data_IF_544549050879
#
_entry.id   IF_544549050879
#
_cell.length_a   1.000
_cell.length_b   1.000
_cell.length_c   1.000
_cell.angle_alpha   90.00
_cell.angle_beta   90.00
_cell.angle_gamma   90.00
#
_symmetry.space_group_name_H-M   'P 1'
#
loop_
_entity.id
_entity.type
_entity.pdbx_description
1 polymer ?
#
# COMPACT_ATOMS: atom_id res chain seq x y z
N UNK A 1 30.57 -8.83 -1.13
CA UNK A 1 29.25 -7.99 -1.50
C UNK A 1 28.79 -8.06 -0.17
N UNK A 2 28.54 -7.03 -0.38
CA UNK A 2 27.90 -6.26 1.39
C UNK A 2 26.31 -7.02 1.38
N UNK A 3 26.18 -7.20 2.49
CA UNK A 3 25.02 -8.05 2.99
C UNK A 3 23.76 -7.50 2.61
N UNK A 4 22.44 -7.74 2.22
CA UNK A 4 21.45 -7.04 1.81
C UNK A 4 20.93 -6.72 3.37
N UNK A 5 21.40 -7.04 4.30
CA UNK A 5 20.24 -7.21 5.67
C UNK A 5 21.50 -5.50 6.64
N UNK A 6 21.78 -5.00 6.08
CA UNK A 6 22.61 -4.06 6.63
C UNK A 6 22.62 -2.83 5.72
N UNK A 7 21.92 -1.69 6.71
CA UNK A 7 21.72 -0.65 6.11
C UNK A 7 22.95 -0.14 5.12
N UNK A 8 22.68 0.72 4.12
CA UNK A 8 23.81 1.48 3.57
C UNK A 8 24.27 2.99 4.88
N UNK A 9 25.84 3.50 4.65
CA UNK A 9 26.55 4.32 6.02
C UNK A 9 25.54 5.38 5.45
N UNK A 10 25.40 6.22 6.60
CA UNK A 10 24.34 7.54 6.59
C UNK A 10 25.23 8.51 5.49
N UNK A 11 26.80 8.39 5.30
CA UNK A 11 27.12 9.72 4.35
C UNK A 11 26.66 9.52 2.74
N UNK A 12 26.51 8.12 2.63
CA UNK A 12 25.66 7.69 1.22
C UNK A 12 24.35 7.91 0.93
N UNK A 13 23.97 7.38 2.46
CA UNK A 13 21.90 7.73 2.36
C UNK A 13 21.75 9.19 2.29
N UNK A 14 22.42 10.41 2.99
CA UNK A 14 22.79 11.57 2.46
C UNK A 14 22.83 12.40 1.45
N UNK A 15 23.59 11.08 0.32
CA UNK A 15 23.56 11.59 -0.67
C UNK A 15 22.64 11.42 -1.96
N UNK A 16 21.39 10.42 -1.39
CA UNK A 16 20.07 10.15 -2.11
C UNK A 16 19.43 11.30 -2.50
N UNK A 17 18.89 11.22 -3.55
CA UNK A 17 17.87 12.83 -3.73
C UNK A 17 16.50 12.27 -4.15
N UNK A 18 15.82 11.39 -3.16
CA UNK A 18 14.32 10.81 -2.30
C UNK A 18 14.17 11.75 -1.73
N UNK A 19 12.80 11.43 -1.43
CA UNK A 19 11.65 12.17 -0.33
C UNK A 19 12.30 11.86 0.42
N UNK A 20 12.50 10.63 1.40
CA UNK A 20 13.03 11.02 2.41
C UNK A 20 14.31 11.30 3.05
N UNK A 21 15.16 11.22 1.97
CA UNK A 21 16.62 12.04 2.07
C UNK A 21 16.99 13.54 1.59
N UNK A 22 15.76 13.96 0.51
CA UNK A 22 15.91 15.34 0.07
C UNK A 22 14.82 16.53 0.87
N UNK A 23 14.13 16.04 1.35
CA UNK A 23 12.61 16.67 2.08
C UNK A 23 13.51 17.97 3.09
N UNK A 24 14.14 17.03 4.25
CA UNK A 24 15.01 18.03 5.18
C UNK A 24 16.38 18.53 5.24
N UNK A 25 16.89 19.39 5.87
CA UNK A 25 18.31 20.08 5.72
C UNK A 25 19.19 18.57 6.55
N UNK A 26 20.30 18.47 6.07
CA UNK A 26 21.54 17.10 6.35
C UNK A 26 21.67 16.96 7.86
N UNK A 27 21.20 17.56 8.88
CA UNK A 27 21.85 17.77 10.21
C UNK A 27 20.16 16.84 10.52
N UNK A 28 19.21 16.86 9.84
CA UNK A 28 18.58 16.47 10.19
C UNK A 28 18.17 15.09 9.74
N UNK A 29 17.55 13.96 11.04
CA UNK A 29 17.60 12.34 10.44
C UNK A 29 16.52 12.52 10.03
N UNK A 30 15.97 11.93 9.02
CA UNK A 30 14.49 11.77 8.20
C UNK A 30 14.35 9.94 8.78
N UNK A 31 13.13 10.43 9.82
CA UNK A 31 12.37 9.14 10.00
C UNK A 31 10.81 8.92 9.87
N UNK A 32 10.80 9.84 8.49
CA UNK A 32 9.12 9.52 8.15
C UNK A 32 9.60 8.88 6.50
N UNK A 33 8.84 8.82 6.13
CA UNK A 33 8.11 7.87 4.51
C UNK A 33 8.67 6.26 5.21
N UNK A 34 8.01 5.64 4.18
CA UNK A 34 8.51 3.63 4.37
C UNK A 34 9.74 3.09 3.19
N UNK A 35 10.11 4.49 3.09
CA UNK A 35 11.43 4.09 1.98
C UNK A 35 12.93 3.74 2.89
N UNK A 36 13.27 2.43 2.24
CA UNK A 36 14.19 1.39 2.98
C UNK A 36 15.34 2.35 2.62
N UNK A 37 16.58 1.89 3.90
CA UNK A 37 18.21 2.50 3.89
C UNK A 37 18.91 1.34 3.34
N UNK A 38 18.62 0.13 2.69
CA UNK A 38 19.35 -1.68 2.83
C UNK A 38 19.45 -0.96 0.74
N UNK A 39 20.49 -1.34 0.84
CA UNK A 39 20.53 -1.48 -0.45
C UNK A 39 19.72 -2.53 -1.28
N UNK A 40 19.36 -2.48 -3.09
CA UNK A 40 18.86 -3.41 -3.56
C UNK A 40 19.04 -4.97 -3.30
N UNK A 41 18.31 -5.87 -3.47
CA UNK A 41 18.67 -6.97 -3.72
C UNK A 41 19.65 -7.29 -4.71
N UNK A 42 20.75 -8.14 -4.70
CA UNK A 42 21.79 -8.00 -5.66
C UNK A 42 20.97 -8.57 -6.85
N UNK A 43 20.37 -9.29 -7.14
CA UNK A 43 19.19 -9.82 -8.36
C UNK A 43 18.45 -8.96 -8.69
N UNK A 44 17.56 -8.08 -8.38
CA UNK A 44 17.04 -7.01 -8.74
C UNK A 44 17.54 -5.92 -9.34
N UNK A 45 19.15 -6.00 -8.40
CA UNK A 45 20.11 -4.93 -9.48
C UNK A 45 20.39 -5.35 -11.14
N UNK A 46 21.13 -6.49 -10.63
CA UNK A 46 21.45 -6.85 -11.74
C UNK A 46 20.47 -7.18 -13.21
N UNK A 47 19.01 -7.17 -12.75
CA UNK A 47 18.31 -7.18 -14.08
C UNK A 47 17.53 -6.25 -14.42
N UNK A 48 17.88 -4.91 -13.27
CA UNK A 48 17.30 -3.99 -13.69
C UNK A 48 18.85 -3.01 -15.01
N UNK A 49 19.92 -3.73 -14.48
CA UNK A 49 21.46 -3.13 -14.96
C UNK A 49 21.28 -4.02 -16.54
N UNK A 50 21.24 -4.76 -16.92
CA UNK A 50 20.61 -5.76 -17.73
C UNK A 50 20.30 -5.14 -18.55
N UNK A 51 18.68 -5.09 -18.35
CA UNK A 51 17.57 -4.24 -19.43
C UNK A 51 18.06 -2.53 -19.63
N UNK A 52 19.43 -1.93 -18.90
CA UNK A 52 19.08 -1.16 -19.39
C UNK A 52 20.24 -1.04 -20.38
N UNK A 53 21.23 -2.03 -20.40
CA UNK A 53 22.67 -2.03 -21.13
C UNK A 53 21.89 -2.55 -22.33
N UNK A 54 20.82 -3.37 -22.65
CA UNK A 54 20.54 -4.06 -23.64
C UNK A 54 19.21 -2.52 -24.34
N UNK A 55 18.83 -1.84 -23.52
CA UNK A 55 18.43 -0.92 -24.19
C UNK A 55 16.49 -0.79 -24.14
N UNK A 56 16.52 -1.93 -23.13
CA UNK A 56 14.67 -2.24 -23.13
C UNK A 56 14.26 -1.46 -21.66
N UNK A 57 13.62 -0.33 -23.02
CA UNK A 57 13.33 1.07 -21.68
C UNK A 57 12.24 1.24 -22.30
N UNK A 58 10.92 1.04 -23.63
CA UNK A 58 10.24 0.75 -24.35
C UNK A 58 8.53 0.23 -23.21
N UNK A 59 7.37 0.56 -24.20
CA UNK A 59 6.51 0.32 -23.43
C UNK A 59 6.15 -0.93 -22.87
N UNK A 60 5.50 -1.30 -21.90
CA UNK A 60 5.44 -2.89 -21.53
C UNK A 60 4.25 -2.99 -22.13
N UNK A 61 5.06 -4.46 -22.51
CA UNK A 61 3.94 -5.58 -23.33
C UNK A 61 2.51 -5.90 -22.39
N UNK A 62 1.23 -5.27 -23.13
CA UNK A 62 0.17 -5.81 -22.52
C UNK A 62 -0.22 -6.99 -22.38
N UNK A 63 0.39 -7.25 -22.64
CA UNK A 63 0.22 -9.60 -23.30
C UNK A 63 1.51 -10.16 -22.28
N UNK A 64 2.27 -9.09 -21.50
CA UNK A 64 3.16 -9.89 -20.77
C UNK A 64 2.57 -10.27 -19.24
N UNK A 65 2.86 -11.77 -19.30
CA UNK A 65 2.09 -12.08 -17.80
C UNK A 65 3.55 -12.76 -16.92
N UNK A 66 4.50 -11.89 -16.84
CA UNK A 66 5.74 -12.21 -16.23
C UNK A 66 5.94 -12.27 -14.77
N UNK A 67 5.42 -10.79 -14.45
CA UNK A 67 5.17 -10.39 -13.00
C UNK A 67 3.91 -11.13 -12.56
N UNK A 68 2.79 -11.14 -13.04
CA UNK A 68 1.63 -12.17 -13.07
C UNK A 68 1.83 -13.55 -12.58
N UNK A 69 2.69 -14.30 -13.28
CA UNK A 69 3.10 -15.48 -12.91
C UNK A 69 3.93 -15.83 -11.71
N UNK A 70 4.79 -14.85 -11.91
CA UNK A 70 6.06 -14.88 -10.10
C UNK A 70 5.43 -14.56 -9.63
N UNK A 71 4.33 -13.50 -9.13
CA UNK A 71 3.48 -13.53 -7.88
C UNK A 71 2.16 -14.52 -7.75
N UNK A 72 1.76 -15.40 -8.66
CA UNK A 72 1.20 -16.61 -8.43
C UNK A 72 1.85 -17.39 -8.03
N UNK A 73 3.03 -18.13 -8.03
CA UNK A 73 3.92 -18.78 -7.87
C UNK A 73 4.31 -18.53 -6.19
N UNK A 74 4.92 -17.46 -6.05
CA UNK A 74 4.54 -16.80 -4.77
C UNK A 74 3.75 -16.77 -3.98
N UNK A 75 2.83 -16.42 -4.09
CA UNK A 75 1.25 -16.44 -3.28
C UNK A 75 1.00 -17.96 -2.73
N UNK A 76 1.32 -18.45 -3.85
CA UNK A 76 1.04 -20.08 -3.33
C UNK A 76 1.89 -21.11 -2.58
N UNK A 77 3.41 -20.63 -2.71
CA UNK A 77 4.28 -20.99 -2.38
C UNK A 77 4.18 -20.56 -0.37
N UNK A 78 4.14 -18.72 -0.44
CA UNK A 78 4.01 -18.25 1.02
C UNK A 78 2.63 -18.17 1.69
N UNK A 79 1.48 -18.67 0.93
CA UNK A 79 0.33 -18.16 1.70
C UNK A 79 -0.43 -19.52 1.05
N UNK A 80 -0.25 -20.80 0.21
CA UNK A 80 -1.19 -21.11 -0.14
C UNK A 80 -2.61 -20.64 -1.02
N UNK A 81 -2.30 -19.30 -1.76
CA UNK A 81 -3.64 -19.01 -2.58
C UNK A 81 -2.63 -19.50 -3.89
N UNK A 82 -3.92 -19.70 -4.99
CA UNK A 82 -3.39 -19.74 -6.34
C UNK A 82 -4.16 -18.76 -6.85
N UNK A 83 -3.87 -17.46 -7.11
CA UNK A 83 -4.37 -16.71 -7.71
C UNK A 83 -4.70 -16.69 -9.10
N UNK A 84 -5.60 -16.28 -10.05
CA UNK A 84 -5.67 -16.59 -11.17
C UNK A 84 -5.39 -15.56 -12.02
N UNK A 85 -4.12 -15.37 -12.70
CA UNK A 85 -3.48 -15.20 -13.65
C UNK A 85 -4.02 -13.81 -14.68
N UNK A 86 -4.87 -14.44 -15.35
CA UNK A 86 -6.01 -13.87 -16.63
C UNK A 86 -6.72 -12.80 -15.85
N UNK A 87 -6.85 -12.97 -14.59
CA UNK A 87 -7.61 -11.67 -13.83
C UNK A 87 -6.37 -10.70 -13.12
N UNK A 88 -5.07 -11.05 -13.10
CA UNK A 88 -4.38 -9.83 -12.95
C UNK A 88 -3.87 -9.06 -13.95
N UNK A 89 -3.66 -7.26 -12.89
CA UNK A 89 -3.42 -6.62 -13.86
C UNK A 89 -2.50 -5.42 -13.29
N UNK A 90 -1.40 -5.26 -14.06
CA UNK A 90 -0.47 -4.65 -12.99
C UNK A 90 -0.69 -2.61 -13.01
N UNK A 91 -0.84 -2.13 -12.29
CA UNK A 91 -0.84 -0.74 -12.73
C UNK A 91 0.43 0.23 -11.73
N UNK A 92 0.15 1.29 -12.12
CA UNK A 92 1.45 2.27 -11.28
C UNK A 92 1.47 1.94 -10.12
N UNK A 93 0.59 2.20 -9.09
CA UNK A 93 0.87 2.14 -7.65
C UNK A 93 -0.77 1.79 -7.22
N UNK A 94 -0.60 1.49 -5.65
CA UNK A 94 -1.75 1.22 -5.26
C UNK A 94 -3.06 2.14 -4.60
N UNK A 95 -2.53 3.40 -5.15
CA UNK A 95 -3.73 4.73 -5.02
C UNK A 95 -4.10 4.59 -6.16
N UNK A 96 -3.78 4.45 -6.93
CA UNK A 96 -4.74 4.38 -8.27
C UNK A 96 -5.31 2.85 -8.42
N UNK A 97 -5.29 1.71 -7.95
CA UNK A 97 -5.98 0.90 -7.52
C UNK A 97 -7.13 1.40 -7.01
N UNK A 98 -6.99 2.01 -5.71
CA UNK A 98 -7.88 2.30 -5.15
C UNK A 98 -8.70 3.36 -5.52
N UNK A 99 -8.20 4.49 -5.87
CA UNK A 99 -9.09 5.55 -6.86
C UNK A 99 -9.88 4.52 -7.64
N UNK A 100 -9.60 3.83 -8.60
CA UNK A 100 -10.19 3.29 -9.90
C UNK A 100 -11.17 2.37 -9.04
N UNK A 101 -11.18 1.40 -8.53
CA UNK A 101 -11.79 0.51 -7.57
C UNK A 101 -13.29 1.13 -6.70
N UNK A 102 -12.88 2.05 -6.44
CA UNK A 102 -13.88 3.70 -5.45
C UNK A 102 -14.76 3.77 -6.71
N UNK A 103 -14.24 4.29 -7.91
CA UNK A 103 -14.97 4.76 -8.85
C UNK A 103 -16.13 3.57 -9.96
N UNK A 104 -15.47 2.32 -9.44
CA UNK A 104 -16.59 1.26 -10.20
C UNK A 104 -17.50 0.81 -8.95
N UNK A 105 -17.05 1.10 -7.94
CA UNK A 105 -18.06 0.42 -6.65
C UNK A 105 -18.85 1.26 -6.06
N UNK A 106 -18.31 2.53 -5.91
CA UNK A 106 -19.04 3.29 -5.21
C UNK A 106 -20.06 4.79 -6.24
N UNK A 107 -20.83 5.08 -5.78
CA UNK A 107 -21.67 5.57 -7.13
C UNK A 107 -21.04 7.69 -6.21
N UNK A 108 -21.26 8.14 -7.01
CA UNK A 108 -20.63 9.69 -7.13
C UNK A 108 -21.64 10.26 -5.83
N UNK A 109 -20.55 10.87 -5.08
CA UNK A 109 -21.19 11.35 -3.75
C UNK A 109 -21.04 10.62 -2.72
N UNK A 110 -21.28 8.96 -2.79
CA UNK A 110 -21.38 8.15 -2.28
C UNK A 110 -20.27 8.01 -0.59
N UNK A 111 -20.49 7.69 0.26
CA UNK A 111 -19.76 7.53 1.73
C UNK A 111 -19.10 6.48 1.30
N UNK A 112 -18.13 6.37 1.49
CA UNK A 112 -16.64 5.52 2.28
C UNK A 112 -15.87 5.77 3.43
N UNK A 113 -16.56 4.60 4.09
CA UNK A 113 -15.72 4.69 5.71
C UNK A 113 -14.53 4.30 5.87
N UNK A 114 -14.00 5.39 6.51
CA UNK A 114 -12.47 4.91 7.08
C UNK A 114 -12.39 5.10 8.41
N UNK A 115 -11.12 4.11 8.98
CA UNK A 115 -10.67 4.30 10.45
C UNK A 115 -10.17 4.78 11.09
N UNK A 116 -9.78 6.27 10.83
CA UNK A 116 -8.60 6.59 11.66
C UNK A 116 -8.24 6.40 13.20
N UNK A 117 -7.12 6.18 13.61
CA UNK A 117 -5.94 7.21 12.82
C UNK A 117 -5.43 5.79 11.76
N UNK A 118 -5.76 6.16 10.67
CA UNK A 118 -5.74 5.65 9.21
C UNK A 118 -3.87 6.38 8.56
N UNK A 119 -3.75 5.70 7.43
CA UNK A 119 -3.22 6.14 6.34
C UNK A 119 -3.45 7.26 5.78
N UNK A 120 -2.80 8.17 5.69
CA UNK A 120 -3.32 9.91 5.67
C UNK A 120 -3.62 10.04 4.48
N UNK A 121 -2.84 9.55 3.12
CA UNK A 121 -3.53 9.53 1.58
C UNK A 121 -5.17 9.25 1.27
N UNK A 122 -5.61 8.23 2.56
CA UNK A 122 -6.91 7.85 2.42
C UNK A 122 -8.38 8.86 2.02
N UNK A 123 -7.96 10.17 3.13
CA UNK A 123 -8.56 10.89 2.96
C UNK A 123 -8.81 11.50 2.03
N UNK A 124 -7.39 12.03 0.44
CA UNK A 124 -7.60 12.31 -0.18
C UNK A 124 -7.96 11.77 -1.25
N UNK A 125 -7.81 10.47 -1.35
CA UNK A 125 -8.14 8.85 -2.49
C UNK A 125 -9.20 8.49 -2.74
N UNK A 126 -10.41 9.34 -1.51
CA UNK A 126 -11.86 9.24 -1.35
C UNK A 126 -12.25 10.18 -2.26
N UNK A 127 -11.77 11.32 -1.96
CA UNK A 127 -12.64 12.30 -2.94
C UNK A 127 -12.08 12.42 -4.12
N UNK A 128 -10.90 12.14 -4.23
CA UNK A 128 -10.78 11.74 -6.31
C UNK A 128 -11.11 10.71 -6.56
N UNK A 129 -11.97 9.93 -6.21
CA UNK A 129 -12.52 9.00 -6.76
C UNK A 129 -13.66 9.83 -7.09
N UNK A 130 -14.21 10.34 -6.11
CA UNK A 130 -15.68 11.30 -6.39
C UNK A 130 -16.86 10.58 -5.18
N UNK A 131 -16.24 10.24 -4.39
CA UNK A 131 -16.83 9.37 -2.64
C UNK A 131 -16.34 10.82 -1.45
N UNK A 132 -17.56 10.67 -0.67
CA UNK A 132 -17.08 11.22 0.54
C UNK A 132 -16.88 10.43 1.73
N UNK A 133 -15.26 10.96 2.27
CA UNK A 133 -15.27 10.43 3.35
C UNK A 133 -16.19 10.19 4.12
N UNK A 134 -16.53 9.31 5.06
CA UNK A 134 -17.17 9.17 6.73
C UNK A 134 -16.34 8.45 7.74
N UNK A 135 -15.50 9.23 8.54
CA UNK A 135 -15.10 8.62 9.46
C UNK A 135 -15.72 7.95 10.62
N UNK A 136 -15.07 6.58 10.75
CA UNK A 136 -15.15 5.83 12.01
C UNK A 136 -13.91 5.49 12.90
N UNK A 137 -13.72 6.11 13.55
CA UNK A 137 -12.32 5.99 14.15
C UNK A 137 -12.15 4.95 15.08
N UNK A 138 -11.05 4.26 14.75
CA UNK A 138 -10.41 2.91 16.05
C UNK A 138 -10.84 3.26 16.98
N UNK A 139 -11.53 1.85 17.84
CA UNK A 139 -11.81 2.35 19.50
C UNK A 139 -10.19 2.03 19.78
N UNK A 140 -10.02 2.96 20.88
CA UNK A 140 -8.54 2.88 21.37
C UNK A 140 -8.98 2.95 23.06
N UNK A 141 -8.56 1.91 23.48
CA UNK A 141 -8.75 1.47 25.66
C UNK A 141 -7.32 1.94 25.78
N UNK A 142 -6.17 2.88 25.51
CA UNK A 142 -5.01 3.19 25.97
C UNK A 142 -4.27 2.33 25.99
N UNK A 143 -4.20 1.02 25.41
CA UNK A 143 -3.55 -0.13 25.15
C UNK A 143 -3.59 -0.74 23.90
N UNK A 144 -4.76 -0.78 23.66
CA UNK A 144 -4.76 -1.27 22.02
C UNK A 144 -5.82 -0.76 21.19
N UNK A 145 -5.70 -1.32 20.00
CA UNK A 145 -6.52 -0.58 18.69
C UNK A 145 -7.63 -1.69 18.05
N UNK A 146 -8.85 -1.23 18.16
CA UNK A 146 -9.87 -2.07 17.41
C UNK A 146 -10.76 -1.06 16.41
N UNK A 147 -11.08 -2.19 15.13
CA UNK A 147 -12.39 -1.78 14.74
C UNK A 147 -13.56 -1.72 15.76
N UNK A 148 -13.98 -0.25 15.24
CA UNK A 148 -15.54 0.16 15.89
C UNK A 148 -16.63 -0.73 15.02
N UNK A 149 -16.89 -2.05 14.78
CA UNK A 149 -18.08 -2.74 13.95
C UNK A 149 -19.14 -2.00 13.99
N UNK A 150 -19.48 -1.85 15.25
CA UNK A 150 -20.73 -1.28 15.49
C UNK A 150 -20.85 0.12 14.50
N UNK A 151 -19.95 0.95 14.92
CA UNK A 151 -19.68 2.53 14.20
C UNK A 151 -19.89 1.94 12.89
N UNK A 152 -19.09 1.40 12.18
CA UNK A 152 -19.28 1.00 10.85
C UNK A 152 -20.72 0.44 10.32
N UNK A 153 -21.22 -0.51 11.16
CA UNK A 153 -22.75 -1.01 10.72
C UNK A 153 -23.56 0.41 10.84
N UNK A 154 -23.20 1.13 11.86
CA UNK A 154 -24.52 2.38 11.80
C UNK A 154 -24.18 3.04 10.75
N UNK A 155 -22.71 3.60 10.20
CA UNK A 155 -22.43 4.29 9.19
C UNK A 155 -23.10 4.05 7.51
N UNK A 156 -22.80 2.19 7.68
CA UNK A 156 -23.43 1.97 6.44
C UNK A 156 -24.68 2.16 6.17
N UNK A 157 -25.42 1.76 7.55
CA UNK A 157 -26.80 1.63 8.02
C UNK A 157 -27.54 3.13 7.25
N UNK A 158 -26.40 4.19 7.57
CA UNK A 158 -26.76 5.69 7.01
C UNK A 158 -26.66 6.09 5.86
N UNK A 159 -26.22 5.12 4.74
CA UNK A 159 -26.03 5.25 3.95
C UNK A 159 -24.45 5.51 3.09
N UNK A 160 -23.40 5.18 4.09
CA UNK A 160 -22.14 4.37 3.58
C UNK A 160 -22.25 3.86 2.57
N UNK A 161 -21.23 3.41 1.40
CA UNK A 161 -21.49 2.35 0.32
C UNK A 161 -20.21 1.57 0.48
N UNK A 162 -19.41 1.67 1.23
CA UNK A 162 -18.48 1.07 1.08
C UNK A 162 -17.20 1.00 2.46
N UNK A 163 -16.10 0.33 2.82
CA UNK A 163 -15.50 0.54 3.98
C UNK A 163 -14.10 0.86 2.97
N UNK A 164 -13.38 1.77 3.11
CA UNK A 164 -11.78 1.14 2.69
C UNK A 164 -10.82 0.81 3.97
N UNK A 165 -10.65 -0.36 3.72
CA UNK A 165 -9.79 -1.04 5.14
C UNK A 165 -8.38 -1.11 4.80
N UNK A 166 -7.23 -0.64 6.00
CA UNK A 166 -6.13 -0.60 6.52
C UNK A 166 -6.09 -1.75 7.03
N UNK A 167 -5.25 -3.00 6.29
CA UNK A 167 -4.62 -3.83 7.42
C UNK A 167 -3.46 -4.31 6.50
N UNK A 168 -2.50 -4.93 7.10
CA UNK A 168 -1.97 -4.12 8.42
C UNK A 168 -2.13 -2.44 8.36
N UNK A 169 -2.92 -2.06 9.72
CA UNK A 169 -3.41 -0.77 9.95
C UNK A 169 -2.28 0.04 10.29
N UNK A 170 -1.95 1.23 9.31
CA UNK A 170 -1.21 2.03 9.29
C UNK A 170 -1.73 3.44 9.68
N UNK A 171 -1.03 4.11 10.65
CA UNK A 171 -0.10 4.11 11.52
C UNK A 171 0.18 2.86 12.58
N UNK A 172 -0.97 2.43 13.00
CA UNK A 172 -0.47 1.56 14.56
C UNK A 172 -0.42 0.74 14.45
N UNK A 173 0.02 -0.14 13.27
CA UNK A 173 0.83 -1.38 12.84
C UNK A 173 -0.01 -2.40 13.33
N UNK A 174 -1.21 -2.19 13.65
CA UNK A 174 -2.54 -3.49 13.81
C UNK A 174 -2.57 -4.29 12.80
N UNK A 175 -2.67 -5.95 12.72
CA UNK A 175 -3.09 -6.45 12.16
C UNK A 175 -4.12 -6.75 13.13
N UNK A 176 -5.55 -6.86 11.86
CA UNK A 176 -7.25 -7.15 12.37
C UNK A 176 -7.01 -8.68 12.35
N UNK A 177 -7.87 -8.89 13.34
CA UNK A 177 -8.06 -10.41 13.67
C UNK A 177 -9.18 -11.05 12.79
N UNK A 178 -8.86 -12.70 12.36
CA UNK A 178 -9.81 -13.41 11.14
C UNK A 178 -11.34 -12.90 11.88
N UNK A 179 -11.70 -13.29 13.24
CA UNK A 179 -13.00 -13.09 13.26
C UNK A 179 -13.62 -11.30 13.21
N UNK A 180 -12.48 -10.56 13.78
CA UNK A 180 -12.77 -9.27 12.92
C UNK A 180 -13.26 -8.68 11.81
N UNK A 181 -12.27 -9.68 11.01
CA UNK A 181 -12.13 -9.01 9.61
C UNK A 181 -13.53 -10.10 8.76
N UNK A 182 -14.15 -11.15 9.39
CA UNK A 182 -15.00 -12.15 9.32
C UNK A 182 -16.63 -11.18 9.33
N UNK A 183 -16.53 -10.48 10.70
CA UNK A 183 -17.56 -9.61 10.66
C UNK A 183 -18.15 -8.87 10.33
N UNK A 184 -16.44 -7.76 9.92
CA UNK A 184 -16.55 -6.89 8.81
C UNK A 184 -17.39 -7.29 7.77
#
# INVERSE_FOLDING_TARGET
MRATTEADPLESLRRRSSEKWGTYPPEVLPMFVAEMDFPLAPAIKAALVEAIEAGDTGYVNPRDTRAADAFADFAQDAWGWAPQVPRMGVTTDVSVVIVESLRRLIPAGGGVVITPPVYPPFFDLVPEAGGTVVQVPLLDDGSAYALDLDGIDRALRAGARGVLLCNPHNPVGLVHGREQLAEL
#
